data_IF_626213149177
#
_entry.id   IF_626213149177
#
_cell.length_a   1.000
_cell.length_b   1.000
_cell.length_c   1.000
_cell.angle_alpha   90.00
_cell.angle_beta   90.00
_cell.angle_gamma   90.00
#
_symmetry.space_group_name_H-M   'P 1'
#
loop_
_entity.id
_entity.type
_entity.pdbx_description
1 polymer ?
#
# COMPACT_ATOMS: atom_id res chain seq x y z
N UNK A 1 6.17 -47.52 20.30
CA UNK A 1 6.90 -45.64 20.35
C UNK A 1 5.70 -45.08 19.30
N UNK A 2 4.73 -44.90 19.69
CA UNK A 2 4.08 -44.23 18.15
C UNK A 2 4.17 -42.74 18.31
N UNK A 3 4.36 -41.77 17.59
CA UNK A 3 4.63 -40.69 18.13
C UNK A 3 3.76 -39.96 17.33
N UNK A 4 2.72 -39.03 18.04
CA UNK A 4 1.47 -38.75 17.71
C UNK A 4 1.40 -37.26 17.37
N UNK A 5 1.58 -36.84 16.41
CA UNK A 5 1.91 -35.44 16.08
C UNK A 5 2.11 -34.73 14.46
N UNK A 6 1.03 -35.35 13.86
CA UNK A 6 0.51 -34.95 12.58
C UNK A 6 -0.97 -33.85 12.57
N UNK A 7 -0.87 -32.75 13.36
CA UNK A 7 -1.73 -31.63 13.43
C UNK A 7 -2.81 -32.42 11.94
N UNK A 8 -3.84 -32.23 11.61
CA UNK A 8 -4.55 -32.06 10.49
C UNK A 8 -4.53 -31.14 10.13
N UNK A 9 -4.19 -31.15 8.62
CA UNK A 9 -4.18 -29.94 7.60
C UNK A 9 -5.66 -29.37 7.50
N UNK A 10 -6.32 -28.01 8.06
CA UNK A 10 -7.54 -27.69 7.63
C UNK A 10 -7.67 -27.53 6.03
N UNK A 11 -7.61 -28.49 5.15
CA UNK A 11 -8.14 -28.30 4.20
C UNK A 11 -9.70 -26.87 3.72
N UNK A 12 -9.45 -26.05 3.82
CA UNK A 12 -10.38 -25.19 3.41
C UNK A 12 -11.33 -25.73 2.56
N UNK A 13 -12.20 -26.27 2.53
CA UNK A 13 -13.17 -27.11 1.69
C UNK A 13 -13.87 -25.57 0.47
N UNK A 14 -13.55 -25.35 -0.21
CA UNK A 14 -14.25 -24.80 -1.39
C UNK A 14 -16.11 -24.73 -0.94
N UNK A 15 -16.50 -23.80 -0.74
CA UNK A 15 -17.88 -23.66 -1.05
C UNK A 15 -18.59 -23.98 -1.93
N UNK A 16 -19.24 -25.04 -1.72
CA UNK A 16 -20.08 -25.03 -2.47
C UNK A 16 -20.26 -24.20 -3.83
N UNK A 17 -20.51 -25.19 -4.81
CA UNK A 17 -20.11 -23.73 -6.05
C UNK A 17 -21.82 -23.59 -5.93
N UNK A 18 -23.14 -24.31 -5.56
CA UNK A 18 -24.21 -24.40 -5.63
C UNK A 18 -24.50 -23.67 -4.35
N UNK A 19 -23.96 -23.06 -3.61
CA UNK A 19 -24.33 -22.12 -2.90
C UNK A 19 -23.80 -20.61 -3.17
N UNK A 20 -23.31 -20.20 -3.86
CA UNK A 20 -22.86 -18.65 -4.65
C UNK A 20 -23.76 -18.45 -5.62
N UNK A 21 -24.54 -19.90 -6.35
CA UNK A 21 -25.23 -19.94 -7.17
C UNK A 21 -26.82 -19.28 -6.66
N UNK A 22 -27.27 -19.50 -5.59
CA UNK A 22 -28.27 -19.58 -4.43
C UNK A 22 -28.48 -17.54 -4.19
N UNK A 23 -27.34 -16.91 -4.32
CA UNK A 23 -27.75 -15.84 -3.75
C UNK A 23 -27.83 -15.07 -5.19
N UNK A 24 -28.81 -13.95 -5.07
CA UNK A 24 -28.70 -12.93 -6.40
C UNK A 24 -27.48 -12.09 -6.60
N UNK A 25 -27.35 -12.30 -8.20
CA UNK A 25 -25.88 -12.22 -8.77
C UNK A 25 -25.68 -10.51 -7.95
N UNK A 26 -26.85 -9.36 -8.32
CA UNK A 26 -26.62 -8.87 -7.70
C UNK A 26 -26.26 -7.72 -6.76
N UNK A 27 -26.39 -8.82 -5.57
CA UNK A 27 -25.80 -8.65 -4.48
C UNK A 27 -24.70 -9.05 -4.25
N UNK A 28 -24.40 -10.21 -4.26
CA UNK A 28 -22.67 -10.37 -4.75
C UNK A 28 -22.14 -8.99 -5.10
N UNK A 29 -22.34 -8.40 -6.37
CA UNK A 29 -21.47 -7.56 -7.10
C UNK A 29 -21.83 -5.96 -6.12
N UNK A 30 -22.96 -5.60 -5.88
CA UNK A 30 -23.18 -4.63 -4.90
C UNK A 30 -22.57 -4.94 -3.56
N UNK A 31 -21.65 -5.87 -3.20
CA UNK A 31 -21.19 -5.90 -2.11
C UNK A 31 -19.62 -6.04 -2.21
N UNK A 32 -19.25 -6.62 -3.41
CA UNK A 32 -17.79 -6.24 -3.74
C UNK A 32 -17.53 -5.01 -4.37
N UNK A 33 -18.21 -4.38 -4.94
CA UNK A 33 -18.28 -2.72 -5.07
C UNK A 33 -17.93 -1.97 -3.75
N UNK A 34 -18.99 -2.38 -3.23
CA UNK A 34 -19.20 -1.38 -1.58
C UNK A 34 -17.74 -1.41 -1.02
N UNK A 35 -17.56 -2.80 -0.92
CA UNK A 35 -15.78 -3.25 -0.54
C UNK A 35 -14.54 -2.68 -0.85
N UNK A 36 -14.81 -2.46 -2.20
CA UNK A 36 -13.61 -2.36 -2.99
C UNK A 36 -13.25 -0.19 -2.63
N UNK A 37 -14.85 0.24 -2.69
CA UNK A 37 -15.32 1.71 -2.15
C UNK A 37 -14.39 1.69 -0.69
N UNK A 38 -14.55 1.06 0.15
CA UNK A 38 -14.43 1.41 1.57
C UNK A 38 -12.77 1.15 1.40
N UNK A 39 -12.15 -0.17 1.14
CA UNK A 39 -10.54 -0.09 0.70
C UNK A 39 -10.22 1.01 0.15
N UNK A 40 -10.20 1.03 -1.21
CA UNK A 40 -9.84 2.69 -1.49
C UNK A 40 -9.87 3.66 -0.91
N UNK A 41 -10.79 3.53 -0.06
CA UNK A 41 -10.96 5.21 0.72
C UNK A 41 -10.13 5.11 1.96
N UNK A 42 -9.97 4.17 2.79
CA UNK A 42 -8.83 3.51 3.86
C UNK A 42 -7.87 3.62 3.61
N UNK A 43 -7.52 3.24 2.40
CA UNK A 43 -5.60 3.52 1.71
C UNK A 43 -5.61 4.96 1.27
N UNK A 44 -6.45 5.29 0.69
CA UNK A 44 -6.72 7.13 0.68
C UNK A 44 -5.91 7.81 1.88
N UNK A 45 -7.26 7.82 2.72
CA UNK A 45 -7.29 8.42 4.26
C UNK A 45 -5.65 7.94 4.56
N UNK A 46 -5.47 7.07 4.89
CA UNK A 46 -4.11 6.25 5.25
C UNK A 46 -3.04 6.82 4.46
N UNK A 47 -2.62 7.04 3.48
CA UNK A 47 -1.41 7.38 2.78
C UNK A 47 -1.55 9.16 2.97
N UNK A 48 -2.64 9.52 2.59
CA UNK A 48 -2.72 11.29 2.92
C UNK A 48 -2.45 11.67 4.54
N UNK A 49 -3.20 10.92 5.37
CA UNK A 49 -2.59 11.32 6.47
C UNK A 49 -1.31 11.18 7.03
N UNK A 50 -0.59 9.87 6.46
CA UNK A 50 0.84 9.46 6.51
C UNK A 50 1.57 10.66 6.44
N UNK A 51 1.11 11.14 5.30
CA UNK A 51 2.11 12.24 4.38
C UNK A 51 1.94 13.43 5.41
N UNK A 52 1.03 13.71 5.64
CA UNK A 52 0.65 15.03 6.01
C UNK A 52 1.33 14.97 7.43
N UNK A 53 1.26 13.76 8.48
CA UNK A 53 1.17 13.38 10.20
C UNK A 53 2.65 12.27 10.59
N UNK A 54 2.60 11.97 9.29
CA UNK A 54 3.95 11.12 9.75
C UNK A 54 3.29 9.73 10.81
N UNK A 55 3.75 9.49 12.00
CA UNK A 55 3.82 8.23 12.72
C UNK A 55 2.46 8.85 13.71
N UNK A 56 2.08 9.67 13.63
CA UNK A 56 1.12 10.39 14.42
C UNK A 56 -0.38 10.13 14.05
N UNK A 57 -0.39 10.00 12.47
CA UNK A 57 -1.46 10.27 11.26
C UNK A 57 -2.75 9.56 12.25
N UNK A 58 -2.39 8.40 13.29
CA UNK A 58 -3.71 8.04 13.45
C UNK A 58 -4.77 8.68 14.26
N UNK A 59 -3.89 9.75 14.83
CA UNK A 59 -4.79 10.38 15.89
C UNK A 59 -5.70 11.39 15.49
N UNK A 60 -5.53 11.17 13.72
CA UNK A 60 -6.60 12.70 13.82
C UNK A 60 -7.62 11.35 12.41
N UNK A 61 -7.86 10.53 12.80
CA UNK A 61 -8.81 9.44 12.46
C UNK A 61 -10.43 9.93 13.68
N UNK A 62 -11.36 9.90 13.03
CA UNK A 62 -12.59 9.91 13.95
C UNK A 62 -12.83 8.69 14.32
N UNK A 63 -13.24 8.50 15.36
CA UNK A 63 -13.80 6.95 15.86
C UNK A 63 -12.83 6.54 17.16
N UNK A 64 -13.52 5.43 17.50
CA UNK A 64 -13.26 4.80 18.84
C UNK A 64 -12.54 3.07 18.36
N UNK A 65 -11.42 3.11 17.35
CA UNK A 65 -10.98 1.83 17.25
C UNK A 65 -10.56 1.29 18.19
N UNK A 66 -9.94 1.28 19.57
CA UNK A 66 -9.49 0.83 20.82
C UNK A 66 -10.82 -0.03 21.17
N UNK A 67 -11.97 0.25 21.06
CA UNK A 67 -13.17 -0.25 21.46
C UNK A 67 -13.74 -1.59 21.01
N UNK A 68 -13.25 -0.98 19.22
CA UNK A 68 -13.91 -2.49 18.52
C UNK A 68 -12.48 -3.30 18.57
N UNK A 69 -11.51 -3.00 18.77
CA UNK A 69 -10.11 -3.49 18.42
C UNK A 69 -10.19 -4.73 19.51
N UNK A 70 -10.72 -3.96 21.36
CA UNK A 70 -11.01 -4.69 22.44
C UNK A 70 -12.11 -5.33 22.03
N UNK A 71 -12.85 -5.34 21.61
CA UNK A 71 -14.35 -6.23 21.49
C UNK A 71 -13.62 -7.56 20.74
N UNK A 72 -12.98 -7.34 19.66
CA UNK A 72 -12.52 -8.32 18.71
C UNK A 72 -11.49 -9.44 19.62
N UNK A 73 -10.94 -8.54 20.19
CA UNK A 73 -9.79 -9.43 20.74
C UNK A 73 -9.64 -10.47 21.91
N UNK A 74 -11.40 -10.26 22.50
CA UNK A 74 -12.44 -11.25 23.57
C UNK A 74 -11.99 -12.57 23.03
N UNK A 75 -12.41 -12.50 21.52
CA UNK A 75 -12.72 -13.55 20.73
C UNK A 75 -11.50 -14.63 20.40
N UNK A 76 -10.99 -14.90 21.49
CA UNK A 76 -9.33 -15.65 21.48
C UNK A 76 -8.97 -17.28 20.67
N UNK A 77 -10.56 -17.66 20.32
CA UNK A 77 -10.84 -18.67 19.56
C UNK A 77 -10.79 -18.65 18.00
N UNK A 78 -10.90 -17.29 17.75
CA UNK A 78 -11.04 -16.77 16.42
C UNK A 78 -9.61 -16.66 15.62
N UNK A 79 -9.21 -17.37 14.26
CA UNK A 79 -7.97 -17.17 13.69
C UNK A 79 -7.46 -16.05 13.73
N UNK A 80 -8.08 -15.57 13.05
CA UNK A 80 -7.56 -14.31 12.84
C UNK A 80 -8.01 -13.16 13.34
N UNK A 81 -7.15 -12.05 13.55
CA UNK A 81 -7.39 -10.71 13.94
C UNK A 81 -6.48 -9.54 13.23
N UNK A 82 -7.65 -8.22 12.76
CA UNK A 82 -7.39 -7.58 12.01
C UNK A 82 -6.32 -6.67 12.74
N UNK A 83 -5.08 -6.24 12.04
CA UNK A 83 -3.83 -5.91 12.50
C UNK A 83 -4.05 -3.84 12.26
N UNK A 84 -4.74 -3.70 11.22
CA UNK A 84 -4.62 -2.37 10.69
C UNK A 84 -4.90 -1.70 11.27
N UNK A 85 -5.11 -0.18 12.00
CA UNK A 85 -6.25 0.66 12.46
C UNK A 85 -7.47 1.28 11.86
N UNK A 86 -7.19 1.15 10.67
CA UNK A 86 -8.57 1.69 10.00
C UNK A 86 -9.01 0.32 9.61
N UNK A 87 -8.84 -0.62 9.30
CA UNK A 87 -9.96 -2.46 9.74
C UNK A 87 -10.81 -1.82 10.73
N UNK A 88 -10.48 -1.16 11.94
CA UNK A 88 -11.64 -1.29 13.17
C UNK A 88 -12.47 0.09 12.68
N UNK A 89 -12.30 1.34 11.82
CA UNK A 89 -13.26 2.26 11.69
C UNK A 89 -14.44 2.23 10.82
N UNK A 90 -15.57 2.09 11.20
CA UNK A 90 -17.03 2.46 10.39
C UNK A 90 -16.68 3.36 9.55
N UNK A 91 -17.67 2.82 8.43
CA UNK A 91 -17.18 4.07 7.22
C UNK A 91 -18.22 5.35 7.46
N UNK A 92 -18.98 5.16 8.16
CA UNK A 92 -18.85 6.52 8.60
C UNK A 92 -18.23 7.39 9.21
N UNK A 93 -17.52 7.07 10.00
CA UNK A 93 -16.21 7.65 10.66
C UNK A 93 -15.12 7.92 9.77
N UNK A 94 -15.28 6.71 8.51
CA UNK A 94 -14.19 7.50 7.80
C UNK A 94 -14.74 8.40 6.72
N UNK A 95 -15.77 8.88 6.62
CA UNK A 95 -16.55 9.76 5.79
C UNK A 95 -16.44 10.93 6.29
N UNK A 96 -16.21 11.10 7.92
CA UNK A 96 -15.96 11.93 8.86
C UNK A 96 -14.94 12.59 8.48
N UNK A 97 -13.66 11.74 8.85
CA UNK A 97 -11.99 11.83 8.39
C UNK A 97 -11.76 12.43 7.37
N UNK A 98 -12.06 11.99 6.12
CA UNK A 98 -12.11 12.81 4.75
C UNK A 98 -13.12 13.86 4.49
N UNK A 99 -14.19 14.27 5.26
CA UNK A 99 -14.42 15.77 5.28
C UNK A 99 -14.13 16.84 6.38
N UNK A 100 -13.46 16.37 6.97
CA UNK A 100 -12.69 17.26 8.19
C UNK A 100 -11.15 17.15 7.27
N UNK A 101 -10.52 16.95 6.82
CA UNK A 101 -9.48 16.55 6.50
C UNK A 101 -9.61 16.92 4.60
N UNK A 102 -10.56 17.83 4.10
CA UNK A 102 -10.92 17.82 2.65
C UNK A 102 -9.71 18.06 2.16
N UNK A 103 -8.75 19.17 2.55
CA UNK A 103 -7.74 19.70 1.69
C UNK A 103 -6.85 18.60 1.09
N UNK A 104 -6.31 17.59 2.10
CA UNK A 104 -6.00 16.36 1.21
C UNK A 104 -6.30 15.70 0.43
N UNK A 105 -7.47 15.69 0.29
CA UNK A 105 -8.38 14.47 -0.90
C UNK A 105 -9.35 15.12 -1.80
N UNK A 106 -9.24 16.53 -2.13
CA UNK A 106 -9.87 17.25 -2.85
C UNK A 106 -9.65 17.11 -4.15
N UNK A 107 -8.14 16.53 -4.34
CA UNK A 107 -7.55 16.64 -5.77
C UNK A 107 -8.37 15.32 -6.57
N UNK A 108 -8.69 14.20 -5.12
CA UNK A 108 -8.71 12.71 -6.24
C UNK A 108 -10.49 12.77 -5.53
N UNK A 109 -11.00 13.85 -5.14
CA UNK A 109 -12.56 13.46 -5.31
C UNK A 109 -13.80 14.56 -5.63
N UNK A 110 -14.89 14.27 -6.23
CA UNK A 110 -15.64 14.95 -6.74
C UNK A 110 -16.16 16.45 -5.53
N UNK A 111 -16.46 17.48 -6.15
CA UNK A 111 -16.61 18.69 -5.35
C UNK A 111 -17.72 17.95 -3.84
N UNK A 112 -16.92 18.77 -3.28
CA UNK A 112 -17.18 18.21 -1.42
C UNK A 112 -19.15 18.17 -1.18
N UNK A 113 -19.85 19.08 -1.75
CA UNK A 113 -21.03 18.62 -1.63
C UNK A 113 -21.68 17.33 -2.79
N UNK A 114 -21.18 17.35 -3.60
CA UNK A 114 -21.94 16.46 -4.26
C UNK A 114 -21.62 14.27 -3.84
N UNK A 115 -19.54 15.07 -3.48
CA UNK A 115 -19.35 13.89 -2.55
C UNK A 115 -19.96 13.59 -1.71
N UNK A 116 -20.61 14.46 -0.24
CA UNK A 116 -20.98 13.74 0.44
C UNK A 116 -22.36 13.75 0.18
N UNK A 117 -23.40 13.96 -0.92
CA UNK A 117 -24.88 13.78 -0.95
C UNK A 117 -24.98 12.09 -1.59
N UNK A 118 -23.57 12.00 -3.02
CA UNK A 118 -23.34 10.48 -3.07
C UNK A 118 -23.18 9.55 -1.98
N UNK A 119 -22.18 9.68 -0.98
CA UNK A 119 -22.01 9.09 0.27
C UNK A 119 -22.86 8.97 1.00
N UNK A 120 -23.40 9.73 1.29
CA UNK A 120 -24.67 9.55 2.10
C UNK A 120 -25.91 8.54 1.22
N UNK A 121 -26.18 8.95 0.52
CA UNK A 121 -27.01 7.44 -0.64
C UNK A 121 -26.08 6.09 -0.34
N UNK A 122 -24.85 6.08 -0.45
CA UNK A 122 -24.23 5.30 -0.50
C UNK A 122 -23.89 4.41 0.97
N UNK A 123 -23.74 4.93 2.09
CA UNK A 123 -24.40 4.04 3.37
C UNK A 123 -25.06 4.11 3.73
N UNK A 124 -26.25 4.53 3.54
CA UNK A 124 -27.48 4.23 3.17
C UNK A 124 -27.60 2.51 2.70
N UNK A 125 -26.95 2.29 1.54
CA UNK A 125 -27.43 1.20 0.99
C UNK A 125 -26.23 -0.01 1.60
N UNK A 126 -25.33 0.33 1.90
CA UNK A 126 -24.24 -0.35 2.36
C UNK A 126 -25.12 -0.84 3.89
N UNK A 127 -25.59 -0.20 4.65
CA UNK A 127 -26.00 -0.91 5.71
C UNK A 127 -27.34 -1.73 5.83
N UNK A 128 -27.68 -1.38 4.33
CA UNK A 128 -28.53 -2.38 4.11
C UNK A 128 -28.10 -3.73 3.41
N UNK A 129 -26.85 -3.76 3.13
CA UNK A 129 -26.36 -4.73 2.75
C UNK A 129 -25.56 -5.80 3.86
N UNK A 130 -24.81 -5.02 4.90
CA UNK A 130 -24.41 -5.43 6.00
C UNK A 130 -25.24 -6.10 6.88
N UNK A 131 -26.94 -5.65 6.82
CA UNK A 131 -27.74 -6.21 7.60
C UNK A 131 -28.59 -7.62 7.24
N UNK A 132 -28.29 -7.79 5.84
CA UNK A 132 -28.83 -8.50 5.37
C UNK A 132 -30.36 -8.19 4.77
N UNK A 133 -30.42 -6.69 4.44
CA UNK A 133 -32.31 -6.21 4.31
C UNK A 133 -32.48 -6.42 3.28
N UNK A 134 -33.25 -6.40 2.72
CA UNK A 134 -34.36 -6.58 1.37
C UNK A 134 -33.34 -4.73 0.84
N UNK A 135 -32.78 -4.86 -0.68
CA UNK A 135 -32.24 -3.88 -1.42
C UNK A 135 -33.52 -2.85 -2.19
N UNK A 136 -33.21 -2.07 -2.81
CA UNK A 136 -33.84 -1.35 -3.48
C UNK A 136 -33.07 -1.47 -5.07
N UNK A 137 -34.56 -1.77 -6.26
CA UNK A 137 -34.10 -1.91 -7.09
C UNK A 137 -32.66 -0.76 -8.23
N UNK A 138 -32.79 0.48 -7.48
CA UNK A 138 -32.20 1.56 -8.19
C UNK A 138 -30.56 1.34 -6.81
N UNK A 139 -30.16 0.70 -6.30
CA UNK A 139 -29.07 0.28 -5.40
C UNK A 139 -27.91 0.60 -6.04
N UNK A 140 -28.06 -0.99 -7.09
CA UNK A 140 -26.63 -0.95 -7.60
C UNK A 140 -26.35 -0.06 -8.48
N UNK A 141 -26.91 0.74 -9.34
CA UNK A 141 -27.09 1.51 -10.21
C UNK A 141 -26.33 2.98 -9.18
N UNK A 142 -26.75 3.55 -8.15
CA UNK A 142 -26.61 4.43 -7.06
C UNK A 142 -24.94 3.85 -7.26
N UNK A 143 -24.37 3.05 -6.62
CA UNK A 143 -23.10 2.87 -6.68
C UNK A 143 -22.23 2.31 -7.47
N UNK A 144 -22.97 2.24 -8.51
CA UNK A 144 -21.99 2.15 -9.72
C UNK A 144 -21.61 3.77 -10.32
N UNK A 145 -22.85 4.59 -10.21
CA UNK A 145 -22.72 6.04 -10.34
C UNK A 145 -21.55 6.84 -9.79
N UNK A 146 -21.40 6.32 -8.41
CA UNK A 146 -20.58 6.75 -7.18
C UNK A 146 -19.07 6.19 -7.75
N UNK A 147 -19.14 5.11 -8.28
CA UNK A 147 -17.83 4.43 -9.01
C UNK A 147 -17.25 5.15 -9.84
N UNK A 148 -17.88 5.29 -10.99
CA UNK A 148 -17.87 6.30 -12.35
C UNK A 148 -17.44 7.94 -11.58
N UNK A 149 -17.79 7.81 -10.41
CA UNK A 149 -17.74 9.56 -10.37
C UNK A 149 -16.40 9.83 -9.33
N UNK A 150 -15.25 8.63 -9.05
CA UNK A 150 -14.15 8.45 -8.42
C UNK A 150 -13.04 7.74 -9.24
N UNK A 151 -13.56 7.41 -10.37
CA UNK A 151 -12.52 6.29 -11.22
C UNK A 151 -11.50 7.06 -11.07
N UNK A 152 -11.46 8.32 -11.77
CA UNK A 152 -10.91 9.25 -12.41
C UNK A 152 -9.54 9.72 -10.93
N UNK A 153 -10.28 10.12 -10.31
CA UNK A 153 -9.45 10.38 -8.96
C UNK A 153 -8.82 8.96 -8.12
N UNK A 154 -8.95 8.04 -8.12
CA UNK A 154 -8.21 6.83 -7.67
C UNK A 154 -7.27 6.61 -8.61
N UNK A 155 -7.64 6.67 -9.61
CA UNK A 155 -6.14 6.14 -10.68
C UNK A 155 -5.51 7.88 -10.51
N UNK A 156 -5.65 9.07 -10.00
CA UNK A 156 -4.73 9.98 -10.01
C UNK A 156 -3.95 9.77 -8.45
N UNK A 157 -4.73 9.13 -7.47
CA UNK A 157 -4.14 8.89 -6.26
C UNK A 157 -3.17 7.99 -6.40
N UNK A 158 -3.76 7.04 -7.41
CA UNK A 158 -2.94 5.99 -7.50
C UNK A 158 -0.92 5.79 -8.46
N UNK A 159 -1.49 6.88 -9.55
CA UNK A 159 -0.27 7.38 -10.22
C UNK A 159 0.56 7.99 -9.33
N UNK A 160 -0.27 9.06 -8.37
CA UNK A 160 0.58 10.06 -7.88
C UNK A 160 1.72 9.33 -6.39
N UNK A 161 1.38 7.73 -6.39
CA UNK A 161 1.50 7.20 -5.18
C UNK A 161 2.83 6.00 -6.00
N UNK A 162 2.98 6.08 -7.23
CA UNK A 162 3.81 4.95 -8.16
C UNK A 162 4.64 5.57 -8.86
N UNK A 163 4.67 6.76 -9.30
CA UNK A 163 5.84 7.70 -10.02
C UNK A 163 6.60 8.91 -9.11
N UNK A 164 7.87 8.00 -8.71
CA UNK A 164 8.49 8.81 -8.20
C UNK A 164 9.13 10.09 -9.14
N UNK A 165 9.12 11.09 -8.47
CA UNK A 165 10.17 12.03 -8.86
C UNK A 165 11.93 11.99 -8.58
N UNK A 166 12.39 12.69 -9.01
CA UNK A 166 13.90 12.91 -8.82
C UNK A 166 14.00 14.02 -7.65
N UNK A 167 14.89 13.64 -6.52
CA UNK A 167 15.26 15.00 -5.91
C UNK A 167 15.91 16.31 -6.47
N UNK A 168 15.96 17.21 -6.79
CA UNK A 168 16.36 18.08 -7.49
C UNK A 168 17.94 18.16 -7.42
N UNK A 169 18.27 18.65 -5.91
CA UNK A 169 19.61 18.51 -5.30
C UNK A 169 19.93 17.41 -4.42
N UNK A 170 20.61 16.43 -5.13
CA UNK A 170 20.53 15.48 -4.01
C UNK A 170 22.21 15.77 -2.87
N UNK A 171 22.94 16.85 -3.28
CA UNK A 171 23.69 17.07 -2.67
C UNK A 171 23.22 18.06 -0.86
N UNK A 172 21.76 18.76 -1.49
CA UNK A 172 21.30 18.92 -0.11
C UNK A 172 20.17 18.32 0.56
N UNK A 173 19.59 17.64 -0.22
CA UNK A 173 18.86 16.21 0.82
C UNK A 173 20.02 15.04 1.27
N UNK A 174 19.79 14.96 2.81
CA UNK A 174 20.61 13.84 3.74
C UNK A 174 20.40 12.57 3.13
N UNK A 175 19.18 12.45 2.82
CA UNK A 175 18.82 10.94 1.96
C UNK A 175 19.63 10.37 1.09
N UNK A 176 19.14 11.62 0.20
CA UNK A 176 20.05 10.93 -1.26
C UNK A 176 21.73 11.28 -0.80
N UNK A 177 22.15 12.08 -0.60
CA UNK A 177 23.42 12.48 -0.23
C UNK A 177 24.46 11.18 0.60
N UNK A 178 23.26 10.42 1.69
CA UNK A 178 23.68 9.60 1.93
C UNK A 178 23.76 7.77 1.87
N UNK A 179 23.24 8.12 1.05
CA UNK A 179 22.71 6.64 -0.49
C UNK A 179 23.76 6.68 -1.38
N UNK A 180 23.56 8.10 -1.90
CA UNK A 180 24.16 7.87 -3.23
C UNK A 180 25.64 7.13 -3.97
N UNK A 181 26.02 6.71 -3.00
CA UNK A 181 26.98 5.94 -3.52
C UNK A 181 26.69 4.19 -3.51
N UNK A 182 25.68 3.81 -3.35
CA UNK A 182 25.01 3.02 -3.50
C UNK A 182 23.67 3.28 -4.42
N UNK A 183 23.38 4.04 -5.01
CA UNK A 183 22.73 4.14 -6.65
C UNK A 183 23.11 4.12 -7.36
N UNK A 184 23.55 3.47 -8.12
CA UNK A 184 23.75 2.37 -9.57
C UNK A 184 23.75 3.71 -10.97
N UNK A 185 22.32 4.68 -10.51
CA UNK A 185 21.40 4.74 -11.40
C UNK A 185 21.42 6.40 -11.08
N UNK A 186 22.07 7.48 -10.83
CA UNK A 186 21.25 7.99 -10.05
C UNK A 186 20.62 9.31 -10.89
N UNK A 187 19.62 10.51 -10.47
CA UNK A 187 18.95 10.93 -11.17
C UNK A 187 20.01 12.28 -11.89
N UNK A 188 20.05 12.59 -13.25
CA UNK A 188 20.75 13.20 -13.62
C UNK A 188 20.01 14.67 -14.62
N UNK A 189 19.75 15.93 -14.50
CA UNK A 189 19.38 16.89 -15.51
C UNK A 189 20.04 16.74 -16.24
N UNK A 190 19.21 16.46 -17.85
CA UNK A 190 19.60 15.76 -18.99
C UNK A 190 19.39 17.64 -20.24
N UNK A 191 18.10 18.13 -19.49
CA UNK A 191 17.88 19.21 -20.22
C UNK A 191 16.88 20.28 -18.83
N UNK A 192 16.94 21.58 -19.45
CA UNK A 192 16.04 22.17 -18.34
C UNK A 192 14.64 21.16 -17.88
N UNK A 193 14.71 21.32 -16.43
CA UNK A 193 13.49 20.42 -15.44
C UNK A 193 13.19 18.79 -16.53
N UNK A 194 14.31 18.63 -17.04
CA UNK A 194 14.12 17.18 -17.31
C UNK A 194 14.87 16.25 -16.90
N UNK A 195 14.36 15.27 -16.74
CA UNK A 195 15.58 14.34 -15.34
C UNK A 195 15.45 12.86 -16.13
N UNK A 196 16.26 12.29 -15.91
CA UNK A 196 17.14 10.65 -16.84
C UNK A 196 17.85 10.22 -15.20
N UNK A 197 17.42 9.01 -15.72
CA UNK A 197 18.36 8.16 -14.58
C UNK A 197 19.38 7.98 -15.59
N UNK A 198 20.97 8.21 -14.90
CA UNK A 198 21.67 7.99 -16.06
C UNK A 198 22.88 7.55 -14.80
N UNK A 199 24.05 6.26 -15.60
CA UNK A 199 24.79 5.58 -14.27
C UNK A 199 25.29 4.68 -15.17
N UNK A 200 26.85 4.16 -14.27
CA UNK A 200 27.30 2.93 -14.50
C UNK A 200 27.28 1.84 -13.05
N UNK A 201 26.33 0.96 -13.05
CA UNK A 201 26.10 0.15 -11.98
C UNK A 201 27.79 -0.01 -11.49
N UNK A 202 28.40 -0.08 -10.44
CA UNK A 202 29.92 -0.94 -9.93
C UNK A 202 29.23 -2.38 -9.89
N UNK A 203 30.04 -2.80 -10.30
CA UNK A 203 30.17 -4.62 -10.79
C UNK A 203 29.79 -5.51 -9.44
N UNK A 204 30.51 -4.70 -8.16
CA UNK A 204 30.95 -5.20 -7.15
C UNK A 204 29.43 -5.07 -5.76
N UNK A 205 28.67 -4.38 -6.07
CA UNK A 205 27.40 -4.49 -5.26
C UNK A 205 26.48 -5.08 -5.02
N UNK A 206 26.07 -5.75 -3.79
CA UNK A 206 25.40 -6.53 -3.88
C UNK A 206 24.17 -6.39 -3.90
N UNK A 207 23.88 -5.45 -3.41
CA UNK A 207 22.75 -4.35 -3.81
C UNK A 207 22.94 -3.01 -4.29
N UNK A 208 21.71 -2.78 -4.71
CA UNK A 208 21.34 -1.05 -5.07
C UNK A 208 20.35 -0.47 -4.25
N UNK A 209 20.77 0.92 -3.51
CA UNK A 209 19.54 1.75 -3.01
C UNK A 209 19.66 2.80 -4.06
N UNK A 210 17.63 2.90 -4.24
CA UNK A 210 17.96 4.54 -5.29
C UNK A 210 16.67 5.43 -4.64
N UNK A 211 16.64 6.02 -4.81
CA UNK A 211 15.92 7.17 -3.92
C UNK A 211 15.16 8.23 -4.27
N UNK A 212 13.59 8.17 -4.25
CA UNK A 212 12.70 9.08 -5.34
C UNK A 212 11.97 10.04 -4.25
N UNK A 213 11.17 11.06 -4.98
CA UNK A 213 9.91 11.32 -3.79
C UNK A 213 8.92 11.09 -4.77
N UNK A 214 7.59 10.58 -3.33
CA UNK A 214 6.22 10.89 -3.48
C UNK A 214 5.96 12.42 -3.26
N UNK A 215 5.68 13.25 -4.14
CA UNK A 215 4.69 14.20 -3.72
C UNK A 215 3.26 14.34 -3.85
N UNK A 216 2.50 14.15 -2.51
CA UNK A 216 1.27 14.29 -2.48
C UNK A 216 0.33 15.42 -3.29
N UNK A 217 -0.30 15.19 -3.85
CA UNK A 217 -1.38 16.23 -4.92
C UNK A 217 -1.52 17.55 -4.57
N UNK A 218 -2.07 17.15 -3.12
CA UNK A 218 -2.69 18.33 -2.25
C UNK A 218 -1.65 19.40 -2.06
N UNK A 219 -0.17 19.35 -2.24
CA UNK A 219 0.43 20.25 -1.69
C UNK A 219 1.24 21.07 -3.04
N UNK A 220 0.81 22.08 -3.13
CA UNK A 220 0.82 23.37 -4.13
C UNK A 220 2.52 24.14 -4.55
N UNK A 221 2.96 23.76 -3.30
CA UNK A 221 4.35 24.15 -3.39
C UNK A 221 4.82 24.03 -4.33
N UNK A 222 6.21 24.34 -5.21
CA UNK A 222 7.29 23.84 -5.54
C UNK A 222 8.11 22.61 -4.82
N UNK A 223 8.56 21.55 -5.42
CA UNK A 223 9.37 20.62 -4.36
C UNK A 223 10.51 21.67 -4.41
N UNK A 224 10.51 21.99 -2.75
CA UNK A 224 12.21 22.13 -2.27
C UNK A 224 13.53 21.41 -2.42
N UNK A 225 14.38 22.40 -2.50
CA UNK A 225 15.66 21.42 -2.49
C UNK A 225 15.96 20.58 -1.36
N UNK A 226 15.22 20.36 -0.22
CA UNK A 226 15.21 18.83 0.77
C UNK A 226 13.86 18.95 0.74
N UNK A 227 13.66 17.27 1.28
CA UNK A 227 11.93 17.33 1.40
C UNK A 227 12.21 16.75 2.72
N UNK A 228 12.77 17.44 3.76
CA UNK A 228 13.64 16.69 4.94
C UNK A 228 12.29 17.57 5.68
N UNK A 229 11.67 16.72 6.53
CA UNK A 229 10.99 17.51 7.86
C UNK A 229 9.85 18.24 7.07
N UNK A 230 8.92 18.03 5.98
CA UNK A 230 8.02 18.76 5.11
C UNK A 230 6.89 18.21 4.61
N UNK A 231 6.11 18.43 5.24
CA UNK A 231 4.47 17.20 5.32
C UNK A 231 4.37 17.14 3.78
N UNK A 232 3.83 16.53 3.11
CA UNK A 232 3.09 15.90 1.86
C UNK A 232 4.30 15.57 1.14
N UNK A 233 5.32 15.03 1.22
CA UNK A 233 5.98 14.43 0.64
C UNK A 233 6.29 12.83 1.17
N UNK A 234 6.57 12.06 0.40
CA UNK A 234 6.86 10.19 0.83
C UNK A 234 8.66 10.43 0.15
N UNK A 235 9.72 9.91 1.07
CA UNK A 235 10.26 8.94 0.39
C UNK A 235 9.95 7.71 0.04
N UNK A 236 10.96 7.41 -1.46
CA UNK A 236 9.94 6.11 -2.01
C UNK A 236 11.71 5.73 -1.95
N UNK A 237 12.45 4.28 -1.63
CA UNK A 237 13.27 3.99 -1.61
C UNK A 237 13.20 2.75 -2.11
N UNK A 238 14.42 2.13 -2.86
CA UNK A 238 13.90 0.65 -3.30
C UNK A 238 15.23 0.01 -3.48
N UNK A 239 15.30 -0.97 -2.55
CA UNK A 239 16.09 -1.88 -2.42
C UNK A 239 16.67 -2.87 -3.64
N UNK A 240 17.64 -3.26 -4.45
CA UNK A 240 17.72 -4.73 -5.44
C UNK A 240 18.71 -4.98 -5.49
N UNK A 241 18.58 -6.23 -5.22
CA UNK A 241 19.11 -7.27 -4.94
C UNK A 241 19.80 -7.28 -6.23
N UNK A 242 21.16 -7.65 -6.59
CA UNK A 242 22.08 -7.77 -7.41
C UNK A 242 22.98 -9.27 -7.27
N UNK A 243 23.84 -9.40 -8.19
CA UNK A 243 24.78 -10.38 -8.44
C UNK A 243 24.11 -11.57 -7.80
N UNK A 244 22.81 -12.10 -8.52
CA UNK A 244 22.55 -13.20 -8.81
C UNK A 244 21.70 -13.91 -6.63
N UNK A 245 21.60 -12.61 -6.07
CA UNK A 245 20.77 -12.34 -4.63
C UNK A 245 19.66 -12.08 -4.69
N UNK A 246 19.09 -12.82 -3.82
CA UNK A 246 17.43 -12.21 -3.63
C UNK A 246 17.66 -12.40 -1.87
N UNK A 247 16.17 -11.49 -1.54
CA UNK A 247 15.70 -11.07 0.26
C UNK A 247 15.38 -12.24 0.59
N UNK A 248 15.43 -12.83 1.84
CA UNK A 248 15.03 -13.29 3.15
C UNK A 248 13.85 -12.39 3.14
N UNK A 249 12.74 -12.12 2.85
CA UNK A 249 11.69 -11.31 3.27
C UNK A 249 11.18 -11.21 4.94
N UNK A 250 11.00 -12.76 5.30
CA UNK A 250 10.40 -13.12 6.63
C UNK A 250 11.70 -12.20 7.83
N UNK A 251 13.22 -12.79 7.13
CA UNK A 251 13.67 -12.35 8.03
C UNK A 251 14.28 -11.16 8.45
N UNK A 252 13.89 -10.39 7.12
CA UNK A 252 13.86 -8.98 7.00
C UNK A 252 12.93 -8.22 7.52
N UNK A 253 11.70 -8.82 7.75
CA UNK A 253 10.38 -7.67 8.54
C UNK A 253 10.84 -8.19 9.34
N UNK A 254 10.69 -9.50 9.94
CA UNK A 254 10.81 -9.84 11.21
C UNK A 254 12.13 -8.55 12.32
N UNK A 255 13.11 -8.93 11.61
CA UNK A 255 14.35 -7.77 12.15
C UNK A 255 14.01 -6.32 12.16
N UNK A 256 13.70 -5.64 11.15
CA UNK A 256 12.76 -4.26 11.02
C UNK A 256 12.01 -3.90 11.59
N UNK A 257 10.78 -4.82 12.49
CA UNK A 257 9.99 -4.66 12.93
C UNK A 257 9.47 -3.53 13.83
N UNK A 258 10.41 -3.22 14.68
CA UNK A 258 10.31 -2.00 15.58
C UNK A 258 10.12 -0.57 14.69
N UNK A 259 10.75 -0.65 13.65
CA UNK A 259 11.07 1.00 12.47
C UNK A 259 9.49 0.74 11.69
N UNK A 260 9.07 -0.38 11.71
CA UNK A 260 7.74 -0.12 10.70
C UNK A 260 6.48 0.91 10.91
N UNK A 261 6.85 1.12 11.90
CA UNK A 261 5.88 2.66 12.81
C UNK A 261 5.73 3.86 12.17
N UNK A 262 7.31 4.13 11.66
CA UNK A 262 8.09 5.05 10.54
C UNK A 262 7.79 4.85 9.16
N UNK A 263 7.55 4.08 8.57
CA UNK A 263 7.25 3.23 7.25
C UNK A 263 6.01 3.65 6.82
N UNK A 264 5.21 4.28 5.76
CA UNK A 264 3.93 4.49 5.50
C UNK A 264 3.68 2.63 4.69
N UNK A 265 4.70 2.14 3.47
CA UNK A 265 4.21 0.92 3.18
C UNK A 265 5.26 0.30 3.08
N UNK A 266 5.36 -0.83 2.55
CA UNK A 266 6.60 -1.87 2.59
C UNK A 266 5.79 -2.87 1.42
N UNK A 267 6.75 -2.80 0.36
CA UNK A 267 6.22 -3.55 -0.98
C UNK A 267 7.05 -4.44 -1.47
N UNK A 268 6.83 -5.80 -1.50
CA UNK A 268 7.85 -6.72 -1.82
C UNK A 268 7.80 -6.97 -3.12
N UNK A 269 8.72 -7.40 -3.76
CA UNK A 269 8.40 -8.29 -5.01
C UNK A 269 8.32 -9.72 -5.30
N UNK A 270 7.77 -10.20 -6.36
CA UNK A 270 7.21 -11.76 -6.40
C UNK A 270 8.39 -12.50 -6.53
N UNK A 271 9.85 -11.68 -7.00
CA UNK A 271 10.92 -12.67 -7.67
C UNK A 271 11.95 -12.62 -7.04
N UNK A 272 11.71 -11.92 -5.15
CA UNK A 272 12.23 -11.68 -3.69
C UNK A 272 13.79 -10.90 -4.02
N UNK A 273 13.79 -10.33 -5.41
CA UNK A 273 14.75 -8.97 -6.27
C UNK A 273 14.84 -7.78 -5.35
N UNK A 274 13.71 -7.40 -5.20
CA UNK A 274 13.11 -5.97 -4.82
C UNK A 274 12.40 -5.61 -3.21
N UNK A 275 12.82 -4.67 -2.56
CA UNK A 275 12.19 -4.09 -1.20
C UNK A 275 11.63 -2.58 -1.96
N UNK A 276 10.69 -2.30 -1.95
CA UNK A 276 10.48 -0.71 -1.64
C UNK A 276 9.71 -0.25 -0.77
N UNK A 277 10.31 0.66 0.16
CA UNK A 277 9.77 1.46 1.33
C UNK A 277 9.36 3.33 0.91
N UNK A 278 7.87 3.29 1.49
CA UNK A 278 8.06 4.58 1.19
C UNK A 278 7.79 5.28 2.44
N UNK A 279 8.41 6.15 2.78
CA UNK A 279 8.43 6.78 3.93
C UNK A 279 8.08 8.53 3.92
N UNK A 280 7.38 8.77 5.26
CA UNK A 280 6.64 10.11 5.54
C UNK A 280 7.95 10.90 6.01
N UNK A 281 8.30 11.71 4.70
CA UNK A 281 9.24 13.03 5.45
C UNK A 281 9.47 14.24 6.42
N UNK A 282 8.21 14.07 7.08
CA UNK A 282 7.33 14.65 7.95
C UNK A 282 8.55 14.19 9.12
N UNK A 283 8.98 13.13 9.18
CA UNK A 283 9.64 12.74 10.36
C UNK A 283 10.83 13.22 10.72
N UNK A 284 11.12 13.89 10.00
CA UNK A 284 12.48 14.42 9.94
C UNK A 284 14.13 13.77 10.20
N UNK A 285 14.89 14.45 10.53
CA UNK A 285 16.44 14.34 9.77
C UNK A 285 16.68 12.84 11.03
N UNK A 286 16.32 13.41 12.30
CA UNK A 286 16.93 12.62 13.69
C UNK A 286 15.91 11.10 13.61
N UNK A 287 15.13 10.72 12.58
CA UNK A 287 14.23 9.76 12.42
C UNK A 287 14.53 8.91 11.09
N UNK A 288 14.80 9.86 10.54
CA UNK A 288 14.66 8.60 8.47
C UNK A 288 16.21 8.77 8.58
N UNK A 289 17.06 9.18 9.09
CA UNK A 289 18.56 8.73 8.65
C UNK A 289 19.08 7.00 9.27
N UNK A 290 18.65 7.37 10.92
CA UNK A 290 18.82 6.42 11.43
C UNK A 290 17.84 4.94 10.83
N UNK A 291 16.99 5.16 10.82
CA UNK A 291 15.57 4.34 10.06
C UNK A 291 16.08 4.02 8.92
N UNK A 292 16.59 4.52 8.19
CA UNK A 292 17.28 3.80 6.78
C UNK A 292 18.29 3.55 6.62
N UNK A 293 19.44 3.82 7.48
CA UNK A 293 20.83 2.62 8.17
C UNK A 293 20.37 1.77 8.51
N UNK A 294 19.62 1.52 8.85
CA UNK A 294 19.14 0.50 9.65
C UNK A 294 18.61 -0.62 8.68
N UNK A 295 17.66 -0.04 8.35
CA UNK A 295 17.14 -1.07 7.11
C UNK A 295 18.22 -1.27 6.33
N UNK A 296 18.44 -0.26 5.35
CA UNK A 296 19.55 -0.70 4.29
C UNK A 296 20.45 -1.98 4.69
N UNK A 297 21.13 -1.87 5.74
CA UNK A 297 22.27 -2.60 6.31
C UNK A 297 21.39 -3.77 7.00
N UNK A 298 20.30 -3.80 7.84
CA UNK A 298 19.56 -5.51 7.40
C UNK A 298 19.07 -6.22 6.05
N UNK A 299 18.65 -5.36 5.31
CA UNK A 299 18.39 -6.03 3.90
C UNK A 299 19.38 -6.64 3.14
N UNK A 300 20.97 -5.65 3.23
CA UNK A 300 22.09 -6.57 3.23
C UNK A 300 22.29 -7.81 3.64
N UNK A 301 22.09 -7.74 5.15
CA UNK A 301 22.37 -9.11 5.93
C UNK A 301 21.51 -10.00 5.76
N UNK A 302 20.33 -9.70 5.22
CA UNK A 302 19.04 -10.93 4.94
C UNK A 302 19.39 -11.15 3.29
N UNK A 303 20.32 -10.92 2.56
CA UNK A 303 20.86 -11.15 0.93
C UNK A 303 21.01 -12.74 1.46
N UNK A 304 20.61 -13.18 -0.01
CA UNK A 304 20.79 -14.73 0.06
C UNK A 304 21.52 -14.82 -1.50
N UNK A 305 22.61 -16.37 -1.88
CA UNK A 305 22.26 -16.58 -3.15
C UNK A 305 21.02 -16.88 -3.72
N UNK A 306 20.68 -16.57 -4.51
CA UNK A 306 19.65 -17.48 -5.67
C UNK A 306 20.16 -18.58 -6.57
N UNK A 307 19.61 -19.92 -5.75
CA UNK A 307 20.40 -21.23 -6.69
C UNK A 307 18.90 -21.82 -7.66
N UNK A 308 18.25 -20.87 -7.61
CA UNK A 308 16.94 -21.06 -8.76
C UNK A 308 17.68 -21.52 -9.86
N UNK A 309 17.85 -22.80 -10.72
CA UNK A 309 17.67 -22.71 -12.05
C UNK A 309 16.46 -22.38 -12.67
N UNK A 310 16.75 -21.17 -13.36
CA UNK A 310 15.78 -20.13 -14.37
C UNK A 310 15.50 -21.53 -14.91
N UNK A 311 14.30 -21.94 -15.22
CA UNK A 311 14.10 -23.09 -16.19
C UNK A 311 13.16 -21.80 -16.94
N UNK A 312 13.47 -21.76 -17.98
CA UNK A 312 12.39 -20.79 -18.76
C UNK A 312 10.72 -21.49 -19.52
N UNK A 313 10.64 -22.58 -19.32
CA UNK A 313 9.55 -23.27 -19.77
C UNK A 313 8.75 -23.53 -18.75
N UNK A 314 8.72 -23.12 -17.22
CA UNK A 314 8.03 -23.29 -16.35
C UNK A 314 8.19 -21.93 -15.39
N UNK A 315 8.74 -20.82 -16.67
CA UNK A 315 8.75 -19.43 -16.08
C UNK A 315 7.20 -18.75 -15.00
N UNK A 316 6.34 -18.91 -16.03
CA UNK A 316 5.22 -18.74 -15.57
C UNK A 316 4.50 -19.56 -14.13
N UNK A 317 4.87 -20.59 -14.27
CA UNK A 317 4.46 -21.09 -12.70
C UNK A 317 5.05 -20.97 -11.15
N UNK A 318 6.59 -20.53 -11.76
CA UNK A 318 7.76 -20.50 -11.01
C UNK A 318 7.45 -19.17 -10.23
N UNK A 319 6.82 -18.38 -11.66
CA UNK A 319 6.60 -16.66 -10.98
C UNK A 319 4.99 -16.88 -10.14
N UNK A 320 3.96 -17.95 -10.27
CA UNK A 320 2.82 -18.07 -9.55
C UNK A 320 3.06 -18.20 -8.55
N UNK A 321 4.35 -19.07 -8.14
CA UNK A 321 4.48 -19.98 -6.94
C UNK A 321 4.97 -18.62 -6.03
N UNK A 322 6.01 -17.96 -6.26
CA UNK A 322 6.59 -17.02 -5.75
C UNK A 322 5.86 -16.34 -5.44
N UNK A 323 4.75 -15.36 -6.20
CA UNK A 323 3.91 -14.56 -5.76
C UNK A 323 3.23 -15.08 -4.88
N UNK A 324 2.21 -16.39 -4.72
CA UNK A 324 1.37 -17.08 -3.95
C UNK A 324 2.33 -16.95 -2.36
N UNK A 325 3.76 -17.21 -2.28
CA UNK A 325 4.45 -17.12 -1.32
C UNK A 325 4.57 -15.75 -0.50
N UNK A 326 4.75 -14.71 -1.63
CA UNK A 326 5.28 -13.43 -1.02
C UNK A 326 3.56 -12.55 -0.50
N UNK A 327 2.63 -13.05 -1.23
CA UNK A 327 1.09 -12.63 -0.58
C UNK A 327 1.00 -13.43 0.70
N UNK A 328 1.28 -15.01 1.40
CA UNK A 328 1.45 -15.10 2.52
C UNK A 328 2.20 -14.55 3.52
N UNK A 329 3.15 -13.88 3.06
CA UNK A 329 3.84 -13.21 3.78
C UNK A 329 3.43 -11.74 3.95
N UNK A 330 2.95 -10.91 3.43
CA UNK A 330 2.42 -9.61 3.12
C UNK A 330 0.93 -9.61 4.31
N UNK A 331 0.29 -10.62 4.42
CA UNK A 331 -0.78 -11.26 5.05
C UNK A 331 -0.54 -11.56 6.64
N UNK A 332 1.30 -11.78 6.72
CA UNK A 332 1.41 -11.79 8.14
C UNK A 332 1.56 -10.55 8.72
N UNK A 333 1.68 -10.36 7.73
CA UNK A 333 2.15 -8.10 8.02
C UNK A 333 1.38 -7.24 7.34
N UNK A 334 0.58 -7.27 7.49
CA UNK A 334 -1.12 -6.28 6.75
C UNK A 334 -1.26 -5.24 7.40
N UNK A 335 -0.58 -4.65 8.46
CA UNK A 335 -0.34 -3.08 8.74
C UNK A 335 0.47 -2.17 7.75
N UNK A 336 1.54 -2.87 7.33
CA UNK A 336 2.55 -2.33 6.50
C UNK A 336 3.36 -2.89 5.01
N UNK A 337 3.04 -4.00 4.89
CA UNK A 337 3.56 -4.80 3.76
C UNK A 337 1.94 -4.40 3.03
N UNK A 338 2.12 -4.02 2.13
CA UNK A 338 1.37 -4.22 0.43
C UNK A 338 0.97 -5.65 0.31
N UNK A 339 -0.32 -6.16 0.54
CA UNK A 339 -0.79 -7.56 0.15
C UNK A 339 -1.57 -7.42 -1.01
N UNK A 340 -1.53 -9.00 -1.48
CA UNK A 340 -2.86 -8.75 -2.82
C UNK A 340 -3.93 -7.62 -3.17
N UNK A 341 -4.13 -7.70 -1.79
CA UNK A 341 -5.70 -7.17 -1.98
C UNK A 341 -5.90 -5.39 -1.71
N UNK A 342 -4.67 -5.09 -1.93
CA UNK A 342 -3.86 -3.65 -1.48
C UNK A 342 -4.14 -2.74 -3.06
N UNK A 343 -5.04 -1.67 -2.75
CA UNK A 343 -4.97 -1.31 -4.18
C UNK A 343 -3.98 -0.42 -4.97
N UNK A 344 -2.68 -0.56 -3.96
CA UNK A 344 -1.07 0.02 -4.47
C UNK A 344 -0.33 -0.96 -5.27
N UNK A 345 -0.85 -2.18 -4.89
CA UNK A 345 0.14 -2.85 -4.91
C UNK A 345 0.48 -3.15 -6.43
N UNK A 346 -0.67 -3.28 -7.40
CA UNK A 346 -0.46 -3.22 -8.67
C UNK A 346 -0.53 -2.55 -10.39
N UNK A 347 -0.30 -0.92 -9.58
CA UNK A 347 -0.82 0.37 -10.43
C UNK A 347 0.34 1.00 -10.68
N UNK A 348 0.78 0.10 -12.22
CA UNK A 348 1.55 1.00 -12.91
C UNK A 348 1.28 2.14 -13.86
N UNK A 349 1.61 3.66 -13.67
CA UNK A 349 1.40 4.70 -14.30
C UNK A 349 1.09 4.52 -15.61
N UNK A 350 1.63 3.52 -16.62
CA UNK A 350 0.83 3.10 -17.71
C UNK A 350 -0.30 2.33 -18.03
N UNK A 351 -0.82 2.10 -16.54
CA UNK A 351 -2.39 1.51 -17.06
C UNK A 351 -3.16 2.67 -17.39
N UNK A 352 -4.43 1.33 -17.97
CA UNK A 352 -6.00 2.16 -18.79
C UNK A 352 -6.03 2.69 -17.24
N UNK A 353 -6.94 4.24 -17.36
CA UNK A 353 -7.45 5.09 -16.17
C UNK A 353 -9.07 4.85 -15.85
N UNK A 354 -9.60 3.51 -15.87
CA UNK A 354 -10.60 2.64 -15.28
C UNK A 354 -10.51 1.45 -14.57
N UNK A 355 -10.01 2.42 -13.63
CA UNK A 355 -10.49 0.96 -12.55
C UNK A 355 -11.57 -0.35 -12.27
N UNK A 356 -12.64 0.48 -12.90
CA UNK A 356 -13.85 -0.48 -12.74
C UNK A 356 -14.30 -0.35 -14.35
N UNK A 357 -13.72 -1.44 -15.15
CA UNK A 357 -14.16 -1.24 -16.18
C UNK A 357 -15.32 -1.77 -16.64
N UNK A 358 -16.14 -2.34 -15.49
CA UNK A 358 -17.15 -2.76 -15.84
C UNK A 358 -18.40 -2.25 -15.25
N UNK A 359 -17.98 -1.32 -14.86
CA UNK A 359 -19.13 -0.22 -14.11
C UNK A 359 -19.56 0.60 -15.19
#
# INVERSE_FOLDING_TARGET
MDDPTSAPESKSSPVPADFADSLPPDRLLLYGLLWHIEIWMREMAYVELSARHGATWSTYIQGNEARAKASDSRLTHMPTREKSKLSYILFSNLQRTISKHWRLFHEYLPPKEIWKARLSEVDQIRNRVAHFRNGHEGDLRRVRQLISDVDTGFWHFCTSYNNPIPILDTSKDPVARRFAALDPFPWAEVEPNKFARIGHAPRDLSMAVTIGVLRRPWLRAQQPLSIMGRPGFLYDVSLVARNNRIFDYPAFLRSTRRLHVNVCHICLDATRTAIRLTIPSIAGKAIILPLLEELVETAQHTLRPDFRRRDFANFDAEVSASRSAVDKIALEWPEYVLGPTNPLTFLDPSMPCKFFPQV
#
